data_IF_734072075429
#
_entry.id   IF_734072075429
#
_cell.length_a   1.000
_cell.length_b   1.000
_cell.length_c   1.000
_cell.angle_alpha   90.00
_cell.angle_beta   90.00
_cell.angle_gamma   90.00
#
_symmetry.space_group_name_H-M   'P 1'
#
loop_
_entity.id
_entity.type
_entity.pdbx_description
1 polymer ?
#
# COMPACT_ATOMS: atom_id res chain seq x y z
N UNK A 1 15.30 9.82 -4.27
CA UNK A 1 15.37 8.36 -5.28
C UNK A 1 16.19 8.42 -6.44
N UNK A 2 16.16 9.44 -7.30
CA UNK A 2 16.44 8.95 -9.32
C UNK A 2 18.41 8.87 -8.70
N UNK A 3 19.00 9.54 -7.90
CA UNK A 3 20.32 9.67 -7.91
C UNK A 3 20.75 8.75 -7.17
N UNK A 4 19.89 8.00 -6.25
CA UNK A 4 20.11 6.06 -5.47
C UNK A 4 19.96 5.17 -6.52
N UNK A 5 19.25 5.09 -7.52
CA UNK A 5 18.79 4.33 -8.41
C UNK A 5 19.81 4.95 -9.58
N UNK A 6 20.76 4.99 -9.21
CA UNK A 6 22.18 5.40 -10.38
C UNK A 6 21.88 6.31 -11.95
N UNK A 7 20.45 6.75 -11.41
CA UNK A 7 20.36 8.14 -12.79
C UNK A 7 20.94 9.54 -12.37
N UNK A 8 22.18 9.61 -12.86
CA UNK A 8 23.28 10.98 -12.63
C UNK A 8 24.64 10.94 -12.36
N UNK A 9 24.87 9.35 -12.32
CA UNK A 9 26.29 8.93 -12.42
C UNK A 9 27.19 9.08 -13.96
N UNK A 10 27.81 10.05 -14.31
CA UNK A 10 28.37 9.50 -15.77
C UNK A 10 29.25 8.41 -16.26
N UNK A 11 28.88 7.19 -15.19
CA UNK A 11 29.44 5.73 -15.47
C UNK A 11 28.55 4.91 -14.96
N UNK A 12 27.41 5.06 -14.44
CA UNK A 12 26.14 4.08 -14.38
C UNK A 12 24.93 3.90 -15.34
N UNK A 13 25.21 2.75 -16.09
CA UNK A 13 24.44 2.53 -17.07
C UNK A 13 23.23 2.28 -16.80
N UNK A 14 22.64 2.97 -17.61
CA UNK A 14 20.73 2.93 -17.89
C UNK A 14 20.59 1.78 -17.48
N UNK A 15 21.20 0.56 -17.84
CA UNK A 15 20.55 -0.53 -17.98
C UNK A 15 20.74 -1.32 -16.25
N UNK A 16 21.47 -0.58 -15.21
CA UNK A 16 21.82 -1.21 -13.93
C UNK A 16 20.42 -0.70 -13.11
N UNK A 17 20.07 0.92 -13.44
CA UNK A 17 19.17 1.20 -13.01
C UNK A 17 18.25 0.50 -13.54
N UNK A 18 17.70 0.31 -15.09
CA UNK A 18 16.79 -0.75 -14.86
C UNK A 18 16.39 -1.89 -14.69
N UNK A 19 17.44 -2.53 -14.53
CA UNK A 19 17.56 -3.97 -14.12
C UNK A 19 17.51 -3.78 -12.54
N UNK A 20 17.48 -2.84 -11.48
CA UNK A 20 17.06 -2.59 -10.19
C UNK A 20 15.91 -2.66 -9.78
N UNK A 21 15.64 -1.90 -10.66
CA UNK A 21 13.78 -1.42 -10.99
C UNK A 21 13.53 -2.97 -11.25
N UNK A 22 13.43 -3.42 -12.45
CA UNK A 22 12.66 -5.55 -12.29
C UNK A 22 12.94 -6.05 -11.47
N UNK A 23 14.06 -6.07 -10.61
CA UNK A 23 14.26 -6.47 -9.82
C UNK A 23 13.44 -6.48 -8.29
N UNK A 24 12.71 -5.40 -8.08
CA UNK A 24 12.30 -4.64 -6.86
C UNK A 24 10.71 -4.98 -7.40
N UNK A 25 10.59 -4.42 -8.20
CA UNK A 25 8.82 -4.35 -8.98
C UNK A 25 8.97 -6.04 -9.91
N UNK A 26 9.89 -6.73 -10.15
CA UNK A 26 9.75 -8.08 -10.60
C UNK A 26 9.30 -8.71 -9.15
N UNK A 27 10.06 -8.83 -8.20
CA UNK A 27 10.24 -9.67 -6.87
C UNK A 27 8.82 -9.40 -6.35
N UNK A 28 8.10 -8.07 -6.13
CA UNK A 28 7.23 -7.91 -5.60
C UNK A 28 6.04 -8.35 -5.94
N UNK A 29 5.88 -8.03 -7.45
CA UNK A 29 4.86 -8.97 -8.62
C UNK A 29 4.78 -10.71 -8.35
N UNK A 30 5.72 -11.09 -8.26
CA UNK A 30 6.03 -12.39 -8.23
C UNK A 30 5.30 -13.09 -6.92
N UNK A 31 6.31 -12.37 -5.90
CA UNK A 31 5.54 -12.95 -4.86
C UNK A 31 4.13 -12.32 -4.24
N UNK A 32 3.80 -11.60 -4.85
CA UNK A 32 2.30 -11.56 -4.55
C UNK A 32 1.44 -13.03 -5.79
N UNK A 33 2.13 -13.01 -6.81
CA UNK A 33 1.39 -14.11 -8.09
C UNK A 33 1.59 -15.58 -6.76
N UNK A 34 2.69 -16.12 -6.31
CA UNK A 34 2.88 -17.23 -5.15
C UNK A 34 2.09 -17.33 -4.13
N UNK A 35 1.34 -15.96 -3.22
CA UNK A 35 1.15 -16.15 -2.22
C UNK A 35 -0.60 -16.20 -2.58
N UNK A 36 -1.01 -15.12 -3.76
CA UNK A 36 -2.30 -15.64 -3.95
C UNK A 36 -2.79 -16.55 -4.78
N UNK A 37 -2.13 -17.71 -5.21
CA UNK A 37 -1.98 -18.83 -5.27
C UNK A 37 -2.24 -19.58 -4.52
N UNK A 38 -1.08 -19.62 -3.19
CA UNK A 38 -1.20 -20.56 -2.34
C UNK A 38 -2.08 -20.05 -1.20
N UNK A 39 -2.62 -19.09 -0.76
CA UNK A 39 -3.53 -18.60 0.35
C UNK A 39 -4.66 -17.83 0.04
N UNK A 40 -5.32 -18.56 -1.10
CA UNK A 40 -6.91 -18.30 -1.82
C UNK A 40 -7.72 -18.91 -0.58
N UNK A 41 -7.00 -20.00 -0.06
CA UNK A 41 -8.03 -20.65 0.80
C UNK A 41 -8.44 -20.47 2.26
N UNK A 42 -7.14 -19.75 2.26
CA UNK A 42 -7.73 -19.39 3.99
C UNK A 42 -8.40 -17.84 4.04
N UNK A 43 -8.26 -17.88 3.27
CA UNK A 43 -9.07 -15.91 3.27
C UNK A 43 -10.69 -16.15 3.90
N UNK A 44 -11.15 -17.36 3.17
CA UNK A 44 -12.50 -17.29 4.00
C UNK A 44 -12.83 -17.74 5.67
N UNK A 45 -12.16 -18.20 6.26
CA UNK A 45 -12.27 -18.35 7.65
C UNK A 45 -11.62 -17.35 8.36
N UNK A 46 -11.40 -16.38 8.23
CA UNK A 46 -10.68 -15.03 9.02
C UNK A 46 -10.89 -14.25 8.19
N UNK A 47 -11.71 -13.37 7.56
CA UNK A 47 -11.42 -12.60 7.04
C UNK A 47 -11.02 -10.74 7.19
N UNK A 48 -12.16 -10.54 8.98
CA UNK A 48 -11.90 -9.10 9.32
C UNK A 48 -10.10 -8.77 9.94
N UNK A 49 -9.81 -10.35 10.80
CA UNK A 49 -8.31 -10.35 11.32
C UNK A 49 -7.53 -10.19 10.32
N UNK A 50 -7.23 -10.93 9.12
CA UNK A 50 -6.37 -11.04 7.90
C UNK A 50 -6.52 -9.45 6.97
N UNK A 51 -7.40 -8.81 6.71
CA UNK A 51 -7.63 -7.90 6.20
C UNK A 51 -7.30 -6.48 7.42
N UNK A 52 -7.20 -6.35 8.23
CA UNK A 52 -6.76 -5.98 9.43
C UNK A 52 -5.30 -6.44 9.78
N UNK A 53 -4.89 -7.59 9.57
CA UNK A 53 -3.51 -7.26 9.66
C UNK A 53 -2.57 -6.79 8.65
N UNK A 54 -3.30 -7.30 7.14
CA UNK A 54 -2.49 -6.99 6.18
C UNK A 54 -2.33 -5.47 6.26
N UNK A 55 -3.09 -4.51 6.59
CA UNK A 55 -3.86 -3.02 6.55
C UNK A 55 -1.94 -2.51 6.99
N UNK A 56 -1.98 -3.17 8.31
CA UNK A 56 -0.88 -2.76 9.31
C UNK A 56 0.74 -3.34 8.51
N UNK A 57 0.71 -4.48 8.01
CA UNK A 57 1.68 -4.72 7.18
C UNK A 57 2.05 -4.02 6.28
N UNK A 58 0.75 -3.25 5.33
CA UNK A 58 0.82 -2.30 4.12
C UNK A 58 1.69 -1.14 4.52
N UNK A 59 1.07 -0.97 6.09
CA UNK A 59 1.88 0.42 6.41
C UNK A 59 2.69 0.23 6.85
N UNK A 60 3.32 -0.59 7.18
CA UNK A 60 4.89 -0.63 7.82
C UNK A 60 5.49 -0.72 6.72
N UNK A 61 5.22 -1.34 5.10
CA UNK A 61 5.86 -1.29 3.95
C UNK A 61 6.17 0.12 3.48
N UNK A 62 4.98 1.19 3.64
CA UNK A 62 5.56 2.58 3.24
C UNK A 62 6.11 2.91 4.14
N UNK A 63 5.91 2.77 5.36
CA UNK A 63 7.13 3.26 6.60
C UNK A 63 8.74 3.07 6.02
N UNK A 64 8.61 1.70 6.35
CA UNK A 64 10.05 1.33 5.33
C UNK A 64 10.38 2.05 4.17
N UNK A 65 9.73 2.34 3.22
CA UNK A 65 9.62 2.96 2.17
C UNK A 65 10.40 4.43 2.28
N UNK A 66 9.51 4.96 3.36
CA UNK A 66 10.71 6.11 3.58
C UNK A 66 11.22 6.43 4.54
N UNK A 67 11.71 5.39 5.11
CA UNK A 67 12.89 5.38 5.39
C UNK A 67 14.39 5.11 4.79
N UNK A 68 13.94 4.41 3.72
CA UNK A 68 15.04 4.12 2.54
C UNK A 68 16.00 5.23 2.23
N UNK A 69 15.09 6.39 2.28
CA UNK A 69 16.54 7.30 2.14
C UNK A 69 17.92 7.52 3.02
N UNK A 70 17.58 7.06 4.47
CA UNK A 70 18.62 7.23 5.61
C UNK A 70 19.31 6.14 5.30
N UNK A 71 19.48 5.33 4.64
CA UNK A 71 20.00 3.88 4.30
C UNK A 71 20.90 3.53 3.25
N UNK A 72 21.37 4.74 2.41
CA UNK A 72 21.78 4.93 1.22
C UNK A 72 22.54 3.28 0.73
N UNK A 73 23.21 2.30 1.75
CA UNK A 73 23.76 1.49 1.05
C UNK A 73 22.92 0.38 1.45
N UNK A 74 21.91 0.05 1.57
CA UNK A 74 21.13 -0.98 1.32
C UNK A 74 19.57 -0.29 0.96
N UNK A 75 19.41 0.47 0.24
CA UNK A 75 18.58 1.05 -0.64
C UNK A 75 17.66 -0.14 -1.16
N UNK A 76 18.63 -0.94 -2.05
CA UNK A 76 17.52 -1.89 -2.98
C UNK A 76 16.78 -2.68 -2.09
N UNK A 77 17.68 -3.32 -1.13
CA UNK A 77 17.31 -4.48 -0.60
C UNK A 77 15.80 -4.35 0.25
N UNK A 78 16.19 -3.07 1.37
CA UNK A 78 15.14 -2.84 2.00
C UNK A 78 13.82 -2.13 1.35
N UNK A 79 14.26 -1.49 -0.12
CA UNK A 79 12.94 -1.43 -1.01
C UNK A 79 12.43 -2.47 -1.41
N UNK A 80 12.72 -3.21 -1.88
CA UNK A 80 12.55 -4.55 -2.54
C UNK A 80 11.86 -5.54 -1.20
N UNK A 81 12.39 -5.55 -0.18
CA UNK A 81 11.10 -6.10 1.15
C UNK A 81 10.05 -5.44 1.05
N UNK A 82 10.40 -4.21 1.49
CA UNK A 82 9.16 -3.25 1.12
C UNK A 82 7.94 -3.42 0.72
N UNK A 83 8.27 -3.34 -1.14
CA UNK A 83 7.05 -3.45 -1.65
C UNK A 83 7.33 -5.09 -2.11
N UNK A 84 7.72 -6.07 -1.58
CA UNK A 84 7.06 -7.00 -1.39
C UNK A 84 6.17 -7.04 -0.39
N UNK A 85 6.35 -6.84 0.44
CA UNK A 85 5.23 -6.63 1.54
C UNK A 85 3.72 -5.76 1.49
N UNK A 86 4.18 -4.90 0.35
CA UNK A 86 3.48 -4.02 0.41
C UNK A 86 2.43 -4.62 -0.60
N UNK A 87 2.85 -5.39 -1.44
CA UNK A 87 2.39 -6.13 -2.73
C UNK A 87 1.51 -7.26 -2.26
N UNK A 88 1.71 -8.24 -1.28
CA UNK A 88 1.25 -9.00 -0.53
C UNK A 88 0.25 -8.38 0.03
N UNK A 89 0.05 -7.32 0.82
CA UNK A 89 -1.05 -6.72 1.32
C UNK A 89 -2.07 -6.43 0.46
N UNK A 90 -1.49 -5.69 -0.65
CA UNK A 90 -2.40 -5.48 -1.80
C UNK A 90 -3.08 -6.69 -2.34
N UNK A 91 -2.89 -7.32 -2.56
CA UNK A 91 -3.26 -9.18 -2.89
C UNK A 91 -4.59 -9.44 -1.78
N UNK A 92 -3.81 -9.14 -0.48
CA UNK A 92 -5.09 -9.84 0.41
C UNK A 92 -6.28 -8.90 0.12
N UNK A 93 -5.86 -7.58 0.19
CA UNK A 93 -6.91 -6.40 0.30
C UNK A 93 -7.69 -6.63 -0.82
N UNK A 94 -7.07 -6.90 -2.36
CA UNK A 94 -8.20 -7.05 -3.34
C UNK A 94 -9.19 -8.45 -3.15
N UNK A 95 -8.27 -9.30 -2.76
CA UNK A 95 -9.36 -10.66 -2.13
C UNK A 95 -10.59 -10.44 -1.24
N UNK A 96 -10.12 -9.60 -0.74
CA UNK A 96 -11.09 -9.22 0.65
C UNK A 96 -11.67 -8.38 0.30
N UNK A 97 -11.67 -7.27 -0.37
CA UNK A 97 -12.82 -6.30 -0.76
C UNK A 97 -13.84 -6.69 -1.69
N UNK A 98 -13.93 -8.25 -1.99
CA UNK A 98 -15.02 -8.43 -3.14
C UNK A 98 -16.09 -9.18 -1.92
N UNK A 99 -15.33 -9.70 -1.06
CA UNK A 99 -16.29 -9.91 0.10
C UNK A 99 -16.84 -9.03 0.91
N UNK A 100 -16.36 -7.85 1.03
CA UNK A 100 -16.69 -6.96 2.17
C UNK A 100 -17.91 -5.92 1.18
N UNK A 101 -17.95 -6.01 -0.64
CA UNK A 101 -18.64 -5.15 -0.99
C UNK A 101 -19.74 -6.17 -1.31
N UNK A 102 -19.88 -7.55 -1.20
CA UNK A 102 -21.26 -8.47 -1.35
C UNK A 102 -21.82 -8.50 0.22
N UNK A 103 -21.27 -8.16 1.84
CA UNK A 103 -21.69 -7.72 2.56
C UNK A 103 -22.80 -6.67 2.69
N UNK A 104 -22.26 -5.56 1.80
CA UNK A 104 -23.38 -4.42 1.73
C UNK A 104 -24.21 -4.22 0.61
N UNK A 105 -24.20 -5.33 -0.21
CA UNK A 105 -25.07 -5.41 -1.38
C UNK A 105 -26.61 -6.22 -1.00
N UNK A 106 -27.47 -5.49 -0.99
CA UNK A 106 -28.60 -5.55 -0.67
C UNK A 106 -29.65 -6.42 -1.17
N UNK A 107 -29.49 -5.86 -3.22
CA UNK A 107 -30.43 -6.34 -3.94
C UNK A 107 -29.69 -6.32 -5.50
N UNK A 108 -28.93 -7.29 -6.01
CA UNK A 108 -28.16 -7.74 -6.73
C UNK A 108 -26.87 -6.25 -7.50
N UNK A 109 -26.97 -5.30 -6.43
CA UNK A 109 -26.80 -3.96 -6.44
C UNK A 109 -24.87 -4.01 -6.58
N UNK A 110 -24.17 -5.42 -6.65
CA UNK A 110 -22.97 -5.23 -6.40
C UNK A 110 -21.80 -4.40 -7.08
N UNK A 111 -22.04 -4.31 -8.51
CA UNK A 111 -21.34 -3.65 -9.42
C UNK A 111 -21.66 -2.19 -9.07
N UNK A 112 -22.63 -1.73 -8.81
CA UNK A 112 -22.81 -0.24 -8.51
C UNK A 112 -22.22 -0.03 -7.43
N UNK A 113 -22.31 -0.78 -6.36
CA UNK A 113 -21.54 -0.23 -4.92
C UNK A 113 -20.21 0.07 -4.97
N UNK A 114 -19.66 -1.55 -6.08
CA UNK A 114 -18.05 -1.19 -6.44
C UNK A 114 -17.88 0.16 -7.25
N UNK A 115 -18.41 0.05 -7.90
CA UNK A 115 -18.54 1.73 -8.47
C UNK A 115 -18.26 2.89 -8.04
N UNK A 116 -19.10 2.63 -7.20
CA UNK A 116 -19.25 4.17 -6.08
C UNK A 116 -18.04 4.03 -5.00
N UNK A 117 -17.90 3.00 -4.90
CA UNK A 117 -16.23 2.65 -4.02
C UNK A 117 -15.03 3.36 -4.62
N UNK A 118 -15.05 2.92 -5.61
CA UNK A 118 -13.91 2.98 -6.96
C UNK A 118 -13.73 4.79 -7.11
N UNK A 119 -14.59 4.98 -7.19
CA UNK A 119 -15.21 6.85 -7.37
C UNK A 119 -14.83 7.01 -6.06
N UNK A 120 -14.76 6.79 -5.29
CA UNK A 120 -15.01 7.49 -3.46
C UNK A 120 -13.07 7.72 -3.68
N UNK A 121 -12.96 6.09 -3.68
CA UNK A 121 -10.99 6.41 -3.46
C UNK A 121 -10.27 6.80 -4.41
N UNK A 122 -10.54 7.27 -5.82
CA UNK A 122 -9.94 7.80 -6.83
C UNK A 122 -10.35 9.49 -6.23
N UNK A 123 -11.68 9.59 -6.19
CA UNK A 123 -11.79 11.35 -6.12
C UNK A 123 -10.78 11.87 -4.29
N UNK A 124 -10.69 10.83 -3.65
CA UNK A 124 -9.85 11.26 -2.18
C UNK A 124 -8.68 10.86 -2.42
N UNK A 125 -7.89 9.80 -3.08
CA UNK A 125 -6.22 9.79 -3.97
C UNK A 125 -6.29 11.18 -4.57
N UNK A 126 -6.98 11.87 -5.71
CA UNK A 126 -6.72 13.13 -6.30
C UNK A 126 -6.03 14.01 -5.66
N UNK A 127 -7.55 14.39 -4.33
CA UNK A 127 -7.60 15.30 -3.20
C UNK A 127 -6.23 15.54 -2.21
N UNK A 128 -5.96 13.88 -1.72
CA UNK A 128 -4.84 13.66 -0.91
C UNK A 128 -3.47 13.87 -1.75
N UNK A 129 -3.40 13.86 -3.13
CA UNK A 129 -2.22 14.18 -4.02
C UNK A 129 -1.84 15.39 -4.38
N UNK A 130 -3.17 15.96 -4.55
CA UNK A 130 -3.30 17.68 -4.66
C UNK A 130 -2.68 18.51 -3.30
N UNK A 131 -3.30 18.09 -2.45
CA UNK A 131 -3.07 18.51 -0.69
C UNK A 131 -1.77 18.20 -0.66
N UNK A 132 -0.76 17.40 -0.94
CA UNK A 132 0.85 16.38 -0.73
C UNK A 132 1.17 17.69 -1.75
N UNK A 133 0.90 18.15 -2.93
CA UNK A 133 1.51 18.90 -3.71
C UNK A 133 1.40 20.17 -3.23
N UNK A 134 0.67 21.00 -2.71
CA UNK A 134 0.47 22.18 -2.42
C UNK A 134 1.37 22.36 -1.15
N UNK A 135 1.81 21.24 0.05
CA UNK A 135 2.11 20.72 1.60
C UNK A 135 3.71 21.14 0.59
N UNK A 136 4.27 20.45 -0.48
CA UNK A 136 5.40 20.46 -0.49
C UNK A 136 6.11 21.63 -1.10
N UNK A 137 5.33 22.42 -2.30
CA UNK A 137 5.68 23.83 -2.77
C UNK A 137 5.89 24.53 -1.60
N UNK A 138 6.06 25.17 -0.71
CA UNK A 138 6.80 26.37 0.43
C UNK A 138 7.99 25.40 0.67
N UNK A 139 7.99 24.11 1.00
CA UNK A 139 9.24 23.16 1.34
C UNK A 139 10.05 23.15 0.74
N UNK A 140 9.90 23.46 -0.71
CA UNK A 140 10.66 22.93 -1.85
C UNK A 140 12.46 23.12 -1.71
N UNK A 141 12.52 24.51 -1.07
CA UNK A 141 13.64 24.87 -0.76
C UNK A 141 14.61 24.23 0.34
N UNK A 142 14.13 23.26 1.75
CA UNK A 142 14.64 22.43 2.21
C UNK A 142 14.30 21.40 2.73
N UNK A 143 15.43 20.24 1.63
CA UNK A 143 15.30 18.85 1.80
C UNK A 143 15.20 18.36 2.82
N UNK A 144 15.97 18.72 4.20
CA UNK A 144 15.77 18.04 5.62
C UNK A 144 14.69 18.76 6.30
N UNK A 145 13.54 19.51 5.78
CA UNK A 145 12.74 20.03 6.59
C UNK A 145 11.93 19.26 5.89
N UNK A 146 11.71 18.97 4.61
CA UNK A 146 10.76 17.84 3.70
C UNK A 146 10.77 16.62 4.34
N UNK A 147 11.83 16.09 4.78
CA UNK A 147 12.05 14.78 5.24
C UNK A 147 11.39 14.45 6.56
N UNK A 148 11.61 16.00 7.29
CA UNK A 148 11.39 15.28 8.71
C UNK A 148 9.85 15.93 8.91
N UNK A 149 8.84 16.72 7.84
CA UNK A 149 7.40 16.60 7.86
C UNK A 149 6.81 15.38 7.07
N UNK A 150 7.70 14.47 6.00
CA UNK A 150 7.25 13.92 5.92
C UNK A 150 7.09 12.25 6.87
N UNK A 151 8.28 12.38 7.50
CA UNK A 151 8.34 11.34 9.24
C UNK A 151 7.62 11.55 9.97
N UNK A 152 7.31 13.17 10.56
CA UNK A 152 5.77 13.63 11.32
C UNK A 152 4.06 13.39 10.76
N UNK A 153 4.64 13.77 9.57
CA UNK A 153 3.36 13.65 9.20
C UNK A 153 2.56 11.77 8.89
N UNK A 154 3.50 11.04 8.50
CA UNK A 154 3.01 10.04 7.90
C UNK A 154 2.36 8.85 8.79
N UNK A 155 3.23 8.95 10.33
CA UNK A 155 2.58 8.08 11.20
C UNK A 155 1.31 8.35 11.72
N UNK A 156 1.46 9.81 11.76
CA UNK A 156 -0.29 10.21 12.37
C UNK A 156 -1.28 9.87 10.85
N UNK A 157 -1.07 10.23 9.82
CA UNK A 157 -2.37 9.68 8.76
C UNK A 157 -2.23 8.09 8.81
N UNK A 158 -1.10 7.42 8.94
CA UNK A 158 -1.26 6.06 9.26
C UNK A 158 -1.85 5.31 10.07
N UNK A 159 -1.86 5.79 11.40
CA UNK A 159 -2.94 5.81 12.30
C UNK A 159 -4.10 5.75 12.76
N UNK A 160 -4.64 7.28 11.61
CA UNK A 160 -5.68 7.80 11.13
C UNK A 160 -6.67 6.48 10.44
N UNK A 161 -5.66 6.36 9.21
CA UNK A 161 -6.33 4.98 8.06
C UNK A 161 -6.51 3.84 8.95
N UNK A 162 -5.56 3.10 9.77
CA UNK A 162 -5.64 1.67 10.30
C UNK A 162 -6.61 1.94 11.33
N UNK A 163 -7.34 3.43 12.15
CA UNK A 163 -8.46 3.34 12.56
C UNK A 163 -9.76 3.34 11.93
N UNK A 164 -9.79 4.07 10.79
CA UNK A 164 -10.58 3.92 10.21
C UNK A 164 -10.87 2.36 9.52
N UNK A 165 -10.11 2.18 8.79
CA UNK A 165 -10.13 0.41 8.78
C UNK A 165 -10.61 -0.64 9.79
N UNK A 166 -10.45 -0.14 10.73
CA UNK A 166 -10.13 -0.98 11.95
C UNK A 166 -12.29 -0.37 12.25
N UNK A 167 -12.41 0.77 12.48
CA UNK A 167 -14.28 0.77 12.14
C UNK A 167 -14.97 0.22 11.00
N UNK A 168 -14.18 0.67 9.73
CA UNK A 168 -14.69 0.06 8.96
C UNK A 168 -15.53 -1.55 9.20
N UNK A 169 -14.09 -2.24 9.17
CA UNK A 169 -14.43 -3.50 9.56
C UNK A 169 -15.12 -4.11 11.15
N UNK A 170 -15.20 -3.21 11.75
CA UNK A 170 -16.72 -3.76 12.91
C UNK A 170 -17.77 -3.44 12.54
N UNK A 171 -18.16 -2.90 11.38
CA UNK A 171 -19.93 -2.93 10.76
C UNK A 171 -19.78 -3.97 9.54
N UNK A 172 -18.80 -4.09 9.21
CA UNK A 172 -19.02 -5.15 8.01
C UNK A 172 -19.64 -6.52 8.57
N UNK A 173 -20.44 -6.55 8.36
CA UNK A 173 -21.63 -8.17 8.46
C UNK A 173 -21.70 -8.95 7.40
N UNK A 174 -20.71 -10.11 7.95
CA UNK A 174 -20.07 -11.41 6.49
C UNK A 174 -21.55 -11.96 6.70
N UNK A 175 -21.72 -12.50 6.10
CA UNK A 175 -23.45 -13.21 5.95
C UNK A 175 -22.93 -14.60 5.33
N UNK A 176 -21.49 -15.18 5.34
CA UNK A 176 -21.09 -15.99 5.49
C UNK A 176 -20.44 -16.91 6.27
N UNK A 177 -21.24 -18.28 6.94
CA UNK A 177 -21.34 -18.97 8.13
C UNK A 177 -19.77 -18.69 8.73
N UNK A 178 -19.53 -18.36 9.58
CA UNK A 178 -18.36 -18.42 10.69
C UNK A 178 -18.71 -19.79 11.29
N UNK A 179 -18.18 -20.87 10.42
CA UNK A 179 -18.15 -22.17 11.43
C UNK A 179 -17.15 -21.51 12.70
N UNK A 180 -17.61 -21.63 13.71
CA UNK A 180 -17.09 -21.93 15.44
C UNK A 180 -15.77 -22.57 15.52
#
# INVERSE_FOLDING_TARGET
MFRAMGVGFSRSLPSAAALNWVLKDGLGRLSRFVYTASLASTFDTKLKRIRFSTSIVFSLSIGLELLTPFFPHYFLLVATVANIAKQLSLACYLATNSAVHRSFAGADNLCELSAKSQIQTVCFDNLGLMLAALLNMPCKNNQSLQAGLALVVYPIFSAIDLFGIYQGLKHVHLQTLTKA
#
